data_IF_085081092227
#
_entry.id   IF_085081092227
#
_cell.length_a   1.000
_cell.length_b   1.000
_cell.length_c   1.000
_cell.angle_alpha   90.00
_cell.angle_beta   90.00
_cell.angle_gamma   90.00
#
_symmetry.space_group_name_H-M   'P 1'
#
loop_
_entity.id
_entity.type
_entity.pdbx_description
1 polymer ?
#
# COMPACT_ATOMS: atom_id res chain seq x y z
N UNK A 1 -14.47 -0.70 13.80
CA UNK A 1 -13.32 0.08 13.41
C UNK A 1 -13.94 0.41 11.69
N UNK A 2 -14.21 1.58 11.09
CA UNK A 2 -14.71 1.50 9.90
C UNK A 2 -13.67 1.96 8.65
N UNK A 3 -13.35 2.08 7.28
CA UNK A 3 -12.90 2.57 6.04
C UNK A 3 -13.79 3.42 5.39
N UNK A 4 -13.81 5.01 5.80
CA UNK A 4 -14.77 5.58 5.40
C UNK A 4 -14.29 5.97 3.85
N UNK A 5 -15.18 6.21 2.76
CA UNK A 5 -14.75 6.37 1.75
C UNK A 5 -15.83 7.41 1.32
N UNK A 6 -15.11 9.13 1.48
CA UNK A 6 -16.04 9.97 1.06
C UNK A 6 -15.27 11.35 2.01
N UNK A 7 -15.64 12.55 1.92
CA UNK A 7 -15.65 14.04 2.51
C UNK A 7 -15.20 13.58 4.37
N UNK A 8 -14.71 14.40 4.86
CA UNK A 8 -14.61 14.75 6.14
C UNK A 8 -15.71 14.86 6.88
N UNK A 9 -16.41 14.28 7.68
CA UNK A 9 -17.75 14.63 8.62
C UNK A 9 -17.85 13.72 9.87
N UNK A 10 -18.69 14.71 10.65
CA UNK A 10 -19.00 13.93 11.80
C UNK A 10 -20.01 12.77 11.60
N UNK A 11 -21.02 12.51 10.41
CA UNK A 11 -21.21 11.24 9.90
C UNK A 11 -20.81 10.53 8.77
N UNK A 12 -20.24 9.44 8.99
CA UNK A 12 -20.52 8.62 7.39
C UNK A 12 -20.99 7.29 7.17
N UNK A 13 -21.49 7.21 5.96
CA UNK A 13 -21.60 5.91 5.16
C UNK A 13 -20.33 5.46 4.58
N UNK A 14 -20.42 3.82 5.35
CA UNK A 14 -19.69 2.77 5.06
C UNK A 14 -20.25 1.72 4.47
N UNK A 15 -19.98 0.67 3.52
CA UNK A 15 -20.62 -0.73 3.44
C UNK A 15 -19.54 -1.43 4.26
N UNK A 16 -20.96 -2.17 4.17
CA UNK A 16 -20.68 -3.74 5.79
C UNK A 16 -19.56 -4.50 5.54
N UNK A 17 -18.84 -4.23 4.45
CA UNK A 17 -17.28 -5.26 4.28
C UNK A 17 -16.09 -3.84 4.20
N UNK A 18 -16.68 -2.90 4.54
CA UNK A 18 -15.80 -1.83 5.21
C UNK A 18 -15.86 -1.50 6.75
N UNK A 19 -16.55 -2.64 7.29
CA UNK A 19 -16.37 -2.05 8.93
C UNK A 19 -15.59 -3.40 9.34
N UNK A 20 -14.93 -3.47 10.34
CA UNK A 20 -14.63 -4.63 11.38
C UNK A 20 -14.73 -4.18 13.07
N UNK A 21 -14.50 -5.03 13.95
CA UNK A 21 -14.55 -5.22 15.09
C UNK A 21 -13.72 -3.73 15.80
N UNK A 22 -14.04 -3.36 16.56
CA UNK A 22 -12.78 -1.71 17.29
C UNK A 22 -12.22 -3.13 18.62
N UNK A 23 -10.66 -3.22 17.96
CA UNK A 23 -9.90 -3.80 19.41
C UNK A 23 -10.45 -3.03 20.71
N UNK A 24 -10.29 -3.44 21.85
CA UNK A 24 -10.24 -2.64 22.79
C UNK A 24 -8.90 -2.16 23.29
N UNK A 25 -9.24 -0.69 22.81
CA UNK A 25 -8.04 0.08 22.87
C UNK A 25 -8.25 1.44 22.37
N UNK A 26 -7.67 2.71 22.52
CA UNK A 26 -8.28 4.17 22.01
C UNK A 26 -8.74 3.98 20.79
N UNK A 27 -9.80 5.26 20.45
CA UNK A 27 -10.46 5.90 19.35
C UNK A 27 -8.73 6.23 18.55
N UNK A 28 -7.94 7.26 19.02
CA UNK A 28 -6.98 7.78 18.58
C UNK A 28 -5.84 6.44 17.53
N UNK A 29 -5.95 5.83 18.53
CA UNK A 29 -5.03 4.51 18.08
C UNK A 29 -5.78 3.64 17.35
N UNK A 30 -6.95 3.60 16.95
CA UNK A 30 -7.64 2.94 15.86
C UNK A 30 -8.28 3.78 14.40
N UNK A 31 -8.05 5.42 14.56
CA UNK A 31 -8.48 6.17 13.22
C UNK A 31 -7.66 5.71 12.96
N UNK A 32 -6.12 5.89 12.60
CA UNK A 32 -5.43 5.95 11.78
C UNK A 32 -5.24 4.54 10.79
N UNK A 33 -5.15 2.94 11.46
CA UNK A 33 -5.08 1.91 10.88
C UNK A 33 -5.37 1.57 9.23
N UNK A 34 -6.89 1.65 10.05
CA UNK A 34 -7.83 1.16 8.38
C UNK A 34 -7.15 1.13 7.05
N UNK A 35 -7.25 2.50 6.95
CA UNK A 35 -6.36 2.63 5.55
C UNK A 35 -5.21 1.99 4.84
N UNK A 36 -4.52 2.59 6.03
CA UNK A 36 -3.12 2.10 5.78
C UNK A 36 -2.80 0.83 5.50
N UNK A 37 -3.21 0.23 6.14
CA UNK A 37 -2.84 -1.84 6.36
C UNK A 37 -3.87 -1.73 5.42
N UNK A 38 -5.67 -1.57 5.01
CA UNK A 38 -6.26 -2.00 3.43
C UNK A 38 -5.54 -1.95 2.71
N UNK A 39 -4.39 -0.99 2.37
CA UNK A 39 -3.66 -0.48 0.98
C UNK A 39 -2.48 -1.77 0.79
N UNK A 40 -1.88 -1.69 2.43
CA UNK A 40 -0.97 -2.82 2.68
C UNK A 40 -1.13 -4.31 2.24
N UNK A 41 -2.42 -4.80 2.50
CA UNK A 41 -3.19 -6.17 2.55
C UNK A 41 -3.20 -6.32 1.02
N UNK A 42 -4.17 -5.66 0.33
CA UNK A 42 -3.96 -5.45 -1.07
C UNK A 42 -3.59 -5.05 -2.19
N UNK A 43 -2.68 -4.22 -1.75
CA UNK A 43 -0.59 -4.38 -2.84
C UNK A 43 -0.19 -5.20 -2.36
N UNK A 44 0.42 -5.88 -1.59
CA UNK A 44 1.06 -7.49 -0.81
C UNK A 44 0.62 -8.27 -1.32
N UNK A 45 -0.68 -8.63 -0.59
CA UNK A 45 -1.34 -10.00 -0.65
C UNK A 45 -1.80 -9.96 -2.00
N UNK A 46 -3.16 -9.20 -2.32
CA UNK A 46 -3.94 -9.71 -3.40
C UNK A 46 -3.08 -9.01 -4.64
N UNK A 47 -2.31 -8.14 -5.09
CA UNK A 47 -1.73 -7.56 -5.85
C UNK A 47 -0.48 -8.43 -6.48
N UNK A 48 0.56 -7.97 -6.00
CA UNK A 48 1.56 -8.91 -6.54
C UNK A 48 1.82 -10.88 -5.63
N UNK A 49 0.64 -10.67 -4.31
CA UNK A 49 0.75 -12.27 -4.54
C UNK A 49 2.47 -12.57 -4.08
N UNK A 50 2.63 -11.57 -3.16
CA UNK A 50 4.16 -11.80 -2.28
C UNK A 50 3.95 -13.12 -1.08
N UNK A 51 5.02 -13.87 -1.38
CA UNK A 51 5.19 -14.85 -0.81
C UNK A 51 6.94 -14.75 -0.12
N UNK A 52 6.60 -16.04 0.64
CA UNK A 52 7.96 -16.12 1.82
C UNK A 52 9.01 -16.58 0.23
N UNK A 53 10.81 -16.01 0.58
CA UNK A 53 11.37 -15.56 -0.42
C UNK A 53 11.52 -14.84 -1.82
N UNK A 54 10.39 -14.46 -1.88
CA UNK A 54 10.57 -13.62 -2.90
C UNK A 54 10.60 -11.80 -2.29
N UNK A 55 11.06 -10.58 -3.40
CA UNK A 55 11.59 -9.17 -2.64
C UNK A 55 10.52 -8.85 -3.10
N UNK A 56 10.46 -7.57 -2.34
CA UNK A 56 9.49 -6.24 -2.65
C UNK A 56 10.63 -4.84 -2.83
N UNK A 57 9.93 -3.83 -3.07
CA UNK A 57 10.10 -2.47 -3.18
C UNK A 57 9.65 -1.49 -2.83
N UNK A 58 9.72 -1.21 -1.38
CA UNK A 58 8.23 -0.17 -1.22
C UNK A 58 8.73 1.42 -1.42
N UNK A 59 8.42 2.39 -1.79
CA UNK A 59 8.88 3.49 -2.15
C UNK A 59 8.18 4.35 -0.94
N UNK A 60 9.09 5.64 -0.57
CA UNK A 60 8.30 6.83 0.36
C UNK A 60 7.95 6.27 1.78
N UNK A 61 8.71 4.71 2.17
CA UNK A 61 7.81 4.30 3.40
C UNK A 61 7.83 5.37 4.43
N UNK A 62 8.18 6.35 4.89
CA UNK A 62 8.77 7.29 5.64
C UNK A 62 7.16 7.96 6.70
N UNK A 63 5.98 7.19 5.54
CA UNK A 63 4.66 8.54 5.83
C UNK A 63 3.72 7.59 5.72
N UNK A 64 2.63 7.86 5.96
CA UNK A 64 1.29 7.26 5.65
C UNK A 64 1.09 5.77 5.40
N UNK A 65 0.70 5.20 4.43
CA UNK A 65 0.86 3.34 3.86
C UNK A 65 2.25 3.04 4.11
N UNK A 66 3.06 3.57 3.54
CA UNK A 66 4.72 3.54 3.91
C UNK A 66 4.78 2.99 4.74
N UNK A 67 4.25 3.30 6.05
CA UNK A 67 5.06 2.83 7.37
C UNK A 67 3.99 1.14 8.05
N UNK A 68 2.70 1.14 7.52
CA UNK A 68 2.02 0.23 7.28
C UNK A 68 2.43 -0.95 6.51
N UNK A 69 3.11 -0.81 5.90
CA UNK A 69 3.67 -1.67 4.45
C UNK A 69 4.76 -2.30 5.16
N UNK A 70 5.84 -1.69 5.89
CA UNK A 70 7.07 -2.63 7.00
C UNK A 70 6.31 -3.06 7.73
N UNK A 71 5.39 -2.94 8.49
CA UNK A 71 5.15 -4.02 9.69
C UNK A 71 4.07 -4.81 9.21
N UNK A 72 3.27 -5.24 8.11
CA UNK A 72 2.64 -6.13 7.63
C UNK A 72 3.25 -7.40 6.98
N UNK A 73 4.59 -7.39 6.18
CA UNK A 73 4.92 -8.49 5.78
C UNK A 73 5.84 -9.02 6.78
N UNK A 74 6.58 -8.43 7.79
CA UNK A 74 7.60 -8.42 9.12
C UNK A 74 6.97 -10.06 9.54
N UNK A 75 6.03 -9.33 10.22
CA UNK A 75 4.36 -10.36 10.65
C UNK A 75 3.84 -11.44 10.20
N UNK A 76 3.69 -11.37 8.91
CA UNK A 76 3.06 -12.36 8.04
C UNK A 76 3.31 -12.75 7.01
N UNK A 77 3.95 -12.62 6.08
CA UNK A 77 4.58 -12.79 4.40
C UNK A 77 6.06 -13.44 4.34
N UNK A 78 6.78 -13.36 5.06
CA UNK A 78 7.96 -13.56 4.95
C UNK A 78 8.91 -13.64 3.98
N UNK A 79 8.62 -12.63 3.27
CA UNK A 79 9.36 -11.61 1.92
C UNK A 79 10.57 -10.77 2.72
N UNK A 80 11.25 -10.76 1.63
CA UNK A 80 12.44 -9.72 1.74
C UNK A 80 11.32 -7.36 1.15
N UNK A 81 11.90 -7.30 2.26
CA UNK A 81 11.56 -6.03 2.25
C UNK A 81 12.68 -4.77 2.01
N UNK A 82 12.66 -4.19 0.60
CA UNK A 82 13.58 -3.35 0.80
C UNK A 82 12.08 -1.37 0.25
N UNK A 83 12.75 -0.88 1.23
CA UNK A 83 12.27 0.47 1.21
C UNK A 83 13.84 2.19 1.10
N UNK A 84 12.28 2.43 0.68
CA UNK A 84 13.47 4.41 -0.08
C UNK A 84 12.67 5.17 1.21
N UNK A 85 13.57 5.57 1.17
CA UNK A 85 13.77 7.50 2.19
C UNK A 85 13.69 8.25 1.53
N UNK A 86 13.17 8.79 1.16
CA UNK A 86 12.99 9.97 -0.21
C UNK A 86 12.55 9.40 -1.11
N UNK A 87 12.20 11.03 -2.24
CA UNK A 87 10.67 10.32 -3.38
C UNK A 87 11.79 10.66 -4.60
N UNK A 88 12.62 10.62 -4.63
CA UNK A 88 13.69 10.42 -6.24
C UNK A 88 14.09 8.60 -6.00
N UNK A 89 13.98 8.23 -7.34
CA UNK A 89 14.48 6.71 -7.67
C UNK A 89 13.80 5.52 -7.17
N UNK A 90 13.16 4.96 -8.52
CA UNK A 90 12.83 3.27 -8.21
C UNK A 90 14.11 2.39 -8.60
N UNK A 91 14.04 1.63 -7.07
CA UNK A 91 15.20 0.71 -7.19
C UNK A 91 14.72 -0.11 -8.08
N UNK A 92 15.40 -1.48 -8.47
CA UNK A 92 15.64 -2.27 -9.73
C UNK A 92 15.34 -3.78 -8.79
N UNK A 93 13.86 -4.08 -8.85
CA UNK A 93 13.17 -4.95 -8.39
C UNK A 93 12.42 -6.06 -8.89
N UNK A 94 11.99 -7.30 -8.75
CA UNK A 94 11.32 -8.12 -9.54
C UNK A 94 9.82 -7.35 -9.64
N UNK A 95 9.01 -7.18 -8.53
CA UNK A 95 7.95 -6.79 -8.43
C UNK A 95 8.02 -4.89 -8.27
N UNK A 96 7.26 -4.51 -8.85
CA UNK A 96 6.82 -3.07 -8.22
C UNK A 96 5.49 -2.37 -8.08
N UNK A 97 5.07 -1.93 -6.58
CA UNK A 97 4.30 -1.65 -6.65
C UNK A 97 3.97 0.25 -6.24
N UNK A 98 3.07 0.86 -7.01
CA UNK A 98 3.21 2.22 -7.29
C UNK A 98 2.17 2.90 -6.31
N UNK A 99 1.56 3.33 -5.14
CA UNK A 99 0.63 3.60 -4.52
C UNK A 99 0.63 5.28 -4.99
N UNK A 100 1.13 5.98 -5.15
CA UNK A 100 1.69 7.19 -5.99
C UNK A 100 0.93 7.74 -6.74
N UNK A 101 0.06 8.55 -6.87
CA UNK A 101 -0.63 9.35 -7.89
C UNK A 101 -0.09 9.98 -9.17
N UNK A 102 0.80 10.99 -8.00
CA UNK A 102 1.55 11.96 -9.09
C UNK A 102 2.34 11.69 -10.16
N UNK A 103 3.04 10.98 -10.30
CA UNK A 103 3.17 10.50 -11.66
C UNK A 103 2.80 10.15 -12.53
N UNK A 104 1.30 9.29 -12.37
CA UNK A 104 0.31 8.97 -13.19
C UNK A 104 -0.64 10.31 -13.34
N UNK A 105 -0.64 11.10 -12.82
CA UNK A 105 -1.70 12.10 -12.65
C UNK A 105 -0.98 13.29 -13.43
N UNK A 106 0.49 13.39 -13.99
CA UNK A 106 1.45 13.88 -14.71
C UNK A 106 1.66 13.32 -15.91
N UNK A 107 1.42 12.19 -16.30
CA UNK A 107 1.84 11.44 -17.09
C UNK A 107 3.33 11.24 -16.98
N UNK A 108 4.18 10.80 -16.40
CA UNK A 108 5.86 10.76 -16.28
C UNK A 108 5.85 9.34 -17.04
N UNK A 109 7.04 9.60 -18.03
CA UNK A 109 7.57 8.67 -18.71
C UNK A 109 8.12 7.61 -17.68
N UNK A 110 7.63 6.16 -17.74
CA UNK A 110 7.93 5.08 -17.28
C UNK A 110 9.10 4.26 -18.64
N UNK A 111 10.70 3.99 -18.27
CA UNK A 111 11.47 3.61 -19.05
C UNK A 111 11.26 1.84 -18.83
N UNK A 112 10.46 1.35 -19.89
CA UNK A 112 10.56 0.01 -20.39
C UNK A 112 11.63 -1.08 -19.96
N UNK A 113 13.06 -0.28 -20.44
CA UNK A 113 14.33 -1.08 -19.67
C UNK A 113 13.93 -1.25 -18.32
N UNK A 114 12.95 -0.66 -17.33
CA UNK A 114 13.40 -0.64 -15.80
C UNK A 114 12.39 -2.32 -15.63
N UNK A 115 11.77 -2.66 -16.89
CA UNK A 115 10.63 -3.60 -16.53
C UNK A 115 11.54 -4.80 -17.64
N UNK A 116 12.23 -5.22 -17.62
CA UNK A 116 13.17 -5.98 -18.60
C UNK A 116 13.36 -7.28 -18.30
N UNK A 117 13.62 -7.20 -17.08
CA UNK A 117 13.75 -8.41 -16.21
C UNK A 117 12.85 -9.47 -15.66
N UNK A 118 11.94 -9.73 -16.69
CA UNK A 118 10.44 -10.38 -15.66
C UNK A 118 9.77 -9.43 -14.71
N UNK A 119 10.30 -8.49 -14.95
CA UNK A 119 9.52 -7.79 -13.98
C UNK A 119 8.23 -7.18 -14.15
N UNK A 120 7.10 -6.83 -12.91
CA UNK A 120 5.87 -6.56 -13.10
C UNK A 120 5.79 -5.44 -12.22
N UNK A 121 4.97 -4.21 -13.35
CA UNK A 121 4.49 -3.44 -12.40
C UNK A 121 2.84 -3.10 -12.52
N UNK A 122 2.82 -2.41 -11.37
CA UNK A 122 0.86 -2.48 -11.33
C UNK A 122 0.97 -0.76 -10.47
N UNK A 123 -0.18 -0.56 -10.94
CA UNK A 123 -0.76 0.97 -9.98
C UNK A 123 -1.78 0.39 -9.46
N UNK A 124 -1.92 0.70 -8.17
CA UNK A 124 -3.29 0.34 -7.12
C UNK A 124 -4.26 1.95 -6.81
N UNK A 125 -5.16 1.70 -7.13
CA UNK A 125 -6.16 2.84 -6.47
C UNK A 125 -6.99 2.21 -5.91
N UNK A 126 -7.04 2.33 -4.64
CA UNK A 126 -7.90 1.85 -3.36
C UNK A 126 -9.05 2.87 -3.54
N UNK A 127 -9.34 3.15 -4.10
CA UNK A 127 -10.30 4.20 -3.71
C UNK A 127 -11.43 3.59 -5.18
N UNK A 128 -10.45 3.37 -6.29
CA UNK A 128 -11.30 2.48 -7.17
C UNK A 128 -11.74 0.87 -7.03
N UNK A 129 -10.89 0.28 -6.01
CA UNK A 129 -11.05 -1.17 -5.42
C UNK A 129 -12.24 -1.20 -4.45
N UNK A 130 -12.86 -0.50 -3.27
CA UNK A 130 -13.55 -0.55 -2.86
C UNK A 130 -14.74 -0.12 -3.00
#
# INVERSE_FOLDING_TARGET
>A
MALPLGPFGSRARVKWQGVVHMPDVSFYDVASPPMGFGTAYVSLGDVTDLHRGQSVLIHAATRGVGQTVIRLPRDYMGAEIYVTVGSDVLAPFENIVEIGKRDLGGDSLLEIGTISRDASFTSIDMMGIL
#
